data_IF_484578182839
#
_entry.id   IF_484578182839
#
_cell.length_a   1.000
_cell.length_b   1.000
_cell.length_c   1.000
_cell.angle_alpha   90.00
_cell.angle_beta   90.00
_cell.angle_gamma   90.00
#
_symmetry.space_group_name_H-M   'P 1'
#
loop_
_entity.id
_entity.type
_entity.pdbx_description
1 polymer ?
#
# COMPACT_ATOMS: atom_id res chain seq x y z
N UNK A 1 7.64 13.12 -32.42
CA UNK A 1 8.37 12.29 -31.43
C UNK A 1 9.21 12.75 -30.00
N UNK A 2 7.83 12.11 -29.10
CA UNK A 2 8.27 12.37 -27.75
C UNK A 2 9.15 12.20 -27.07
N UNK A 3 10.31 12.40 -26.55
CA UNK A 3 11.69 12.10 -26.55
C UNK A 3 11.57 10.73 -24.85
N UNK A 4 12.06 9.58 -24.72
CA UNK A 4 12.05 8.22 -23.71
C UNK A 4 11.66 8.61 -22.59
N UNK A 5 12.36 10.18 -22.18
CA UNK A 5 11.87 10.62 -20.85
C UNK A 5 10.57 11.12 -20.54
N UNK A 6 9.65 11.45 -21.69
CA UNK A 6 8.36 11.80 -21.26
C UNK A 6 7.48 10.50 -21.46
N UNK A 7 7.70 9.52 -21.96
CA UNK A 7 6.97 8.28 -21.61
C UNK A 7 7.05 7.68 -20.27
N UNK A 8 8.56 7.60 -19.71
CA UNK A 8 8.68 7.48 -18.37
C UNK A 8 7.79 8.25 -17.43
N UNK A 9 7.71 9.47 -17.48
CA UNK A 9 7.03 10.42 -15.95
C UNK A 9 5.72 10.52 -16.47
N UNK A 10 5.28 10.38 -17.79
CA UNK A 10 3.45 10.14 -18.19
C UNK A 10 2.82 8.90 -17.50
N UNK A 11 3.90 7.64 -17.88
CA UNK A 11 3.20 6.57 -16.89
C UNK A 11 3.56 6.63 -15.88
N UNK A 12 4.50 7.22 -14.83
CA UNK A 12 4.72 6.82 -13.64
C UNK A 12 3.19 7.94 -13.16
N UNK A 13 2.91 8.69 -13.73
CA UNK A 13 2.23 10.23 -13.18
C UNK A 13 0.71 9.48 -13.61
N UNK A 14 0.18 8.46 -14.08
CA UNK A 14 -0.89 7.54 -14.69
C UNK A 14 -1.23 6.57 -13.57
N UNK A 15 0.48 5.88 -12.97
CA UNK A 15 0.26 5.00 -11.72
C UNK A 15 0.15 5.51 -10.53
N UNK A 16 1.04 7.06 -10.36
CA UNK A 16 0.23 7.95 -9.23
C UNK A 16 -1.65 7.98 -9.02
N UNK A 17 -1.61 8.27 -10.28
CA UNK A 17 -2.93 8.87 -10.21
C UNK A 17 -3.86 7.64 -10.33
N UNK A 18 -3.71 6.50 -10.48
CA UNK A 18 -4.60 5.31 -10.11
C UNK A 18 -5.00 5.19 -8.73
N UNK A 19 -3.41 5.03 -8.19
CA UNK A 19 -3.27 4.38 -6.96
C UNK A 19 -3.81 5.83 -5.74
N UNK A 20 -3.60 7.10 -6.19
CA UNK A 20 -5.03 7.99 -5.55
C UNK A 20 -6.14 7.85 -5.85
N UNK A 21 -6.90 7.32 -6.99
CA UNK A 21 -8.00 6.73 -7.18
C UNK A 21 -7.81 5.87 -6.12
N UNK A 22 -7.77 4.51 -6.15
CA UNK A 22 -7.87 2.81 -4.97
C UNK A 22 -7.76 3.89 -3.67
N UNK A 23 -7.07 5.23 -3.44
CA UNK A 23 -6.78 5.82 -1.97
C UNK A 23 -7.81 6.58 -1.50
N UNK A 24 -8.60 7.32 -2.53
CA UNK A 24 -10.22 7.92 -2.28
C UNK A 24 -11.40 6.46 -2.55
N UNK A 25 -11.28 5.14 -3.19
CA UNK A 25 -12.37 4.41 -2.70
C UNK A 25 -12.17 3.58 -1.82
N UNK A 26 -10.68 3.43 -0.79
CA UNK A 26 -10.92 2.54 0.37
C UNK A 26 -11.77 3.12 1.72
N UNK A 27 -11.57 4.51 1.56
CA UNK A 27 -12.88 4.71 2.96
C UNK A 27 -14.11 5.20 2.39
N UNK A 28 -14.37 5.05 1.28
CA UNK A 28 -15.79 5.18 0.43
C UNK A 28 -16.35 3.80 0.90
N UNK A 29 -15.57 3.08 0.60
CA UNK A 29 -16.07 1.66 0.67
C UNK A 29 -16.46 1.12 1.92
N UNK A 30 -15.69 1.60 3.18
CA UNK A 30 -16.00 1.28 4.84
C UNK A 30 -17.60 1.46 4.76
N UNK A 31 -18.24 2.56 4.55
CA UNK A 31 -19.54 2.35 5.11
C UNK A 31 -20.43 1.01 4.49
N UNK A 32 -20.01 1.09 3.61
CA UNK A 32 -20.26 -0.03 2.54
C UNK A 32 -20.29 -1.62 3.09
N UNK A 33 -19.36 -1.91 3.45
CA UNK A 33 -18.56 -3.38 4.01
C UNK A 33 -19.43 -3.08 5.30
N UNK A 34 -19.37 -2.03 6.30
CA UNK A 34 -19.91 -2.17 7.40
C UNK A 34 -21.41 -2.13 7.44
N UNK A 35 -22.40 -2.41 6.40
CA UNK A 35 -23.38 -2.82 6.45
C UNK A 35 -23.56 -3.98 6.07
N UNK A 36 -22.61 -4.93 5.84
CA UNK A 36 -22.65 -6.09 5.65
C UNK A 36 -22.89 -7.09 6.74
N UNK A 37 -23.83 -7.46 7.28
CA UNK A 37 -24.08 -8.81 8.24
C UNK A 37 -23.46 -9.62 8.60
N UNK A 38 -22.68 -9.97 9.87
CA UNK A 38 -22.16 -11.12 10.19
C UNK A 38 -20.59 -11.46 9.53
N UNK A 39 -19.82 -10.65 8.91
CA UNK A 39 -19.01 -10.77 8.48
C UNK A 39 -17.99 -10.87 9.69
N UNK A 40 -16.80 -11.61 9.75
CA UNK A 40 -15.70 -11.18 10.44
C UNK A 40 -15.02 -9.72 10.11
N UNK A 41 -14.47 -9.49 11.59
CA UNK A 41 -13.49 -8.31 11.16
C UNK A 41 -11.97 -8.64 10.47
N UNK A 42 -11.51 -9.02 10.23
CA UNK A 42 -10.44 -9.65 9.12
C UNK A 42 -11.02 -9.86 7.98
N UNK A 43 -12.12 -9.97 7.90
CA UNK A 43 -12.56 -9.88 6.39
C UNK A 43 -13.18 -8.84 5.79
N UNK A 44 -13.68 -7.59 7.16
CA UNK A 44 -13.97 -6.68 6.36
C UNK A 44 -12.48 -5.83 5.95
N UNK A 45 -11.31 -5.75 7.10
CA UNK A 45 -9.97 -5.18 6.47
C UNK A 45 -9.43 -5.79 5.12
N UNK A 46 -10.06 -7.01 4.82
CA UNK A 46 -9.55 -7.54 3.63
C UNK A 46 -10.24 -7.30 2.47
N UNK A 47 -11.66 -7.04 2.58
CA UNK A 47 -12.19 -5.62 1.69
C UNK A 47 -11.87 -4.45 1.19
N UNK A 48 -11.59 -4.21 2.73
CA UNK A 48 -10.76 -2.70 1.75
C UNK A 48 -9.79 -2.89 1.02
N UNK A 49 -8.91 -3.48 1.47
CA UNK A 49 -7.72 -3.98 0.58
C UNK A 49 -7.73 -4.07 -1.03
N UNK A 50 -8.84 -4.31 -1.67
CA UNK A 50 -9.38 -4.99 -3.00
C UNK A 50 -9.11 -4.05 -4.06
N UNK A 51 -9.40 -2.87 -3.17
CA UNK A 51 -8.63 -1.95 -4.58
C UNK A 51 -7.62 -1.57 -5.01
N UNK A 52 -6.62 -1.15 -4.06
CA UNK A 52 -5.12 -1.50 -4.26
C UNK A 52 -5.11 -2.69 -4.68
N UNK A 53 -5.03 -3.98 -4.42
CA UNK A 53 -4.70 -5.42 -4.65
C UNK A 53 -4.91 -5.41 -6.02
N UNK A 54 -6.18 -4.70 -7.10
CA UNK A 54 -6.60 -4.76 -8.25
C UNK A 54 -5.37 -3.63 -8.94
N UNK A 55 -5.45 -2.65 -8.76
CA UNK A 55 -4.10 -2.07 -9.07
C UNK A 55 -2.44 -2.49 -9.32
N UNK A 56 -2.00 -3.06 -7.84
CA UNK A 56 -0.97 -4.08 -7.87
C UNK A 56 -0.90 -5.29 -9.24
N UNK A 57 -2.48 -5.48 -8.97
CA UNK A 57 -2.38 -7.09 -10.16
C UNK A 57 -2.06 -6.29 -11.15
N UNK A 58 -2.82 -4.98 -11.90
CA UNK A 58 -2.37 -4.70 -12.68
C UNK A 58 -0.92 -4.37 -13.25
N UNK A 59 -0.15 -3.50 -12.03
CA UNK A 59 1.04 -3.36 -12.45
C UNK A 59 1.84 -3.98 -12.82
N UNK A 60 1.78 -5.24 -11.86
CA UNK A 60 2.77 -6.57 -11.80
C UNK A 60 2.35 -6.94 -13.66
N UNK A 61 1.29 -6.89 -14.09
CA UNK A 61 0.87 -7.67 -15.38
C UNK A 61 1.65 -7.21 -16.63
N UNK A 62 1.27 -5.31 -16.37
CA UNK A 62 1.85 -4.26 -17.59
C UNK A 62 3.55 -3.93 -17.42
N UNK A 63 3.80 -4.04 -15.81
CA UNK A 63 5.24 -3.24 -16.17
C UNK A 63 5.91 -4.28 -15.38
N UNK A 64 5.88 -5.58 -15.67
CA UNK A 64 6.80 -6.72 -15.85
C UNK A 64 6.74 -8.06 -16.64
N UNK A 65 7.58 -8.50 -16.57
CA UNK A 65 7.89 -9.96 -17.73
C UNK A 65 7.46 -11.22 -16.87
N UNK A 66 6.72 -11.06 -15.36
CA UNK A 66 6.37 -12.23 -14.57
C UNK A 66 5.05 -12.64 -15.38
N UNK A 67 5.31 -14.22 -14.80
CA UNK A 67 4.21 -15.00 -15.54
C UNK A 67 2.60 -14.75 -15.04
N UNK A 68 1.12 -14.37 -15.86
CA UNK A 68 0.32 -14.19 -15.55
C UNK A 68 -0.72 -14.71 -13.90
N UNK A 69 0.28 -15.70 -13.45
CA UNK A 69 -0.58 -15.96 -12.04
C UNK A 69 0.65 -15.01 -10.86
N UNK A 70 1.78 -14.75 -11.05
CA UNK A 70 2.36 -13.86 -10.26
C UNK A 70 1.69 -12.53 -10.01
N UNK A 71 1.22 -11.82 -11.48
CA UNK A 71 0.58 -10.66 -10.71
C UNK A 71 -1.03 -11.28 -9.77
N UNK A 72 -1.41 -12.50 -9.73
CA UNK A 72 -2.49 -12.99 -8.67
C UNK A 72 -1.54 -13.10 -7.29
N UNK A 73 -0.67 -13.41 -7.43
CA UNK A 73 0.34 -13.73 -6.23
C UNK A 73 0.67 -12.35 -5.77
N UNK A 74 0.80 -11.54 -6.28
CA UNK A 74 1.48 -10.28 -5.88
C UNK A 74 -0.16 -9.46 -5.21
N UNK A 75 -1.27 -9.62 -5.72
CA UNK A 75 -2.53 -8.97 -5.36
C UNK A 75 -3.01 -9.57 -4.04
N UNK A 76 -2.77 -10.83 -4.04
CA UNK A 76 -3.25 -11.85 -2.80
C UNK A 76 -1.82 -11.23 -1.68
N UNK A 77 -1.01 -11.42 -1.70
CA UNK A 77 0.24 -10.65 -0.61
C UNK A 77 -0.03 -9.41 -0.57
N UNK A 78 -0.56 -8.20 -1.26
CA UNK A 78 -1.49 -7.23 -0.87
C UNK A 78 -2.78 -6.62 -0.08
N UNK A 79 -3.51 -8.14 0.09
CA UNK A 79 -4.90 -7.99 0.82
C UNK A 79 -3.80 -8.35 2.09
N UNK A 80 -2.97 -9.67 1.70
CA UNK A 80 -1.84 -10.39 2.83
C UNK A 80 -1.41 -9.05 3.93
N UNK A 81 -0.47 -8.29 3.10
CA UNK A 81 -0.17 -7.24 3.73
C UNK A 81 -1.13 -6.00 4.38
N UNK A 82 -1.81 -5.73 3.72
CA UNK A 82 -2.73 -4.67 4.28
C UNK A 82 -3.14 -5.33 5.64
N UNK A 83 -3.75 -6.66 5.79
CA UNK A 83 -4.36 -7.40 7.09
C UNK A 83 -3.25 -7.26 8.23
N UNK A 84 -2.37 -7.20 7.54
CA UNK A 84 -1.00 -7.42 8.92
C UNK A 84 -0.97 -6.14 9.40
N UNK A 85 -0.94 -4.77 8.11
CA UNK A 85 -0.65 -3.59 8.47
C UNK A 85 -1.72 -3.27 9.49
N UNK A 86 -2.80 -3.51 9.59
CA UNK A 86 -4.13 -2.73 10.30
C UNK A 86 -3.97 -3.93 11.62
N UNK A 87 -3.35 -5.08 11.63
CA UNK A 87 -3.27 -6.22 12.91
C UNK A 87 -2.32 -5.78 13.92
N UNK A 88 -1.45 -5.62 12.90
CA UNK A 88 0.51 -4.68 14.10
C UNK A 88 -0.23 -3.51 14.15
N UNK A 89 -1.02 -2.19 13.47
CA UNK A 89 -1.25 -1.13 14.15
C UNK A 89 -2.01 -1.21 15.14
N UNK A 90 -3.17 -2.35 15.87
CA UNK A 90 -4.11 -2.46 16.55
C UNK A 90 -3.51 -3.18 17.64
N UNK A 91 -2.15 -4.13 17.66
CA UNK A 91 -1.52 -4.94 18.70
C UNK A 91 -0.92 -3.41 19.64
N UNK A 92 0.03 -2.21 18.43
CA UNK A 92 0.78 -1.50 19.54
C UNK A 92 -0.26 -0.40 19.61
N UNK A 93 -1.52 -0.44 19.41
CA UNK A 93 -2.04 0.71 19.95
C UNK A 93 -3.28 -0.13 21.76
N UNK A 94 -3.03 -1.40 21.83
CA UNK A 94 -3.49 -2.28 22.66
C UNK A 94 -2.59 -2.41 23.66
N UNK A 95 -1.06 -1.60 23.83
CA UNK A 95 0.01 -2.01 24.64
C UNK A 95 0.01 -0.66 25.39
N UNK A 96 0.31 0.53 24.47
CA UNK A 96 -0.14 2.09 25.15
C UNK A 96 -0.94 2.49 26.26
N UNK A 97 -0.78 3.38 26.96
CA UNK A 97 -1.58 3.39 28.04
C UNK A 97 -2.42 5.02 27.05
N UNK A 98 -3.34 5.42 28.20
CA UNK A 98 -4.71 6.35 27.47
C UNK A 98 -3.60 7.74 27.41
N UNK A 99 -2.69 8.33 28.91
CA UNK A 99 -2.29 9.39 28.75
C UNK A 99 -1.34 9.66 27.63
N UNK A 100 -0.80 8.67 26.70
CA UNK A 100 0.07 8.84 25.82
C UNK A 100 -0.27 8.71 24.27
N UNK A 101 -1.18 8.98 24.24
CA UNK A 101 -2.56 9.33 22.74
C UNK A 101 -1.62 9.59 21.36
N UNK A 102 -0.72 10.50 21.47
CA UNK A 102 -0.09 11.58 20.35
C UNK A 102 0.97 9.78 20.35
N UNK A 103 1.42 9.45 21.04
CA UNK A 103 2.71 8.66 21.15
C UNK A 103 2.37 7.07 20.55
N UNK A 104 1.17 6.80 21.20
CA UNK A 104 0.26 5.34 20.72
C UNK A 104 -0.22 5.68 19.47
N UNK A 105 -0.64 6.44 18.69
CA UNK A 105 -1.10 6.45 17.64
C UNK A 105 0.16 6.74 16.17
N UNK A 106 1.43 7.49 16.94
CA UNK A 106 2.16 7.51 15.80
C UNK A 106 2.90 5.86 16.03
N UNK A 107 3.41 5.46 16.92
CA UNK A 107 3.95 4.35 17.16
C UNK A 107 2.99 2.99 16.01
N UNK A 108 1.82 3.38 16.55
CA UNK A 108 0.71 2.26 15.70
C UNK A 108 0.68 2.31 13.99
N UNK A 109 1.09 3.85 13.80
CA UNK A 109 1.22 3.69 12.41
C UNK A 109 1.89 3.21 11.71
N UNK A 110 3.35 3.76 12.54
CA UNK A 110 4.91 2.71 12.22
C UNK A 110 4.84 1.75 11.71
N UNK A 111 4.14 1.07 13.25
CA UNK A 111 4.28 -0.72 13.12
C UNK A 111 3.50 -1.04 11.91
N UNK A 112 2.45 -0.12 11.60
CA UNK A 112 1.44 -1.14 10.62
C UNK A 112 1.90 -0.74 9.11
N UNK A 113 2.75 0.47 9.22
CA UNK A 113 3.44 0.86 7.67
C UNK A 113 4.55 0.50 7.57
N UNK A 114 5.34 -0.29 8.82
CA UNK A 114 6.62 -1.13 8.75
C UNK A 114 5.88 -2.33 8.07
N UNK A 115 5.01 -2.93 8.70
CA UNK A 115 4.33 -4.24 8.76
C UNK A 115 3.61 -4.53 7.13
N UNK A 116 2.77 -3.48 6.82
CA UNK A 116 2.28 -3.55 5.66
C UNK A 116 3.58 -3.72 4.18
N UNK A 117 4.60 -2.74 4.38
CA UNK A 117 5.25 -2.38 3.34
C UNK A 117 6.17 -3.44 3.14
N UNK A 118 6.90 -3.73 4.20
CA UNK A 118 7.35 -4.82 4.33
C UNK A 118 6.92 -6.18 3.93
N UNK A 119 5.98 -6.41 3.84
CA UNK A 119 5.46 -7.91 4.07
C UNK A 119 4.78 -7.79 2.02
N UNK A 120 4.42 -6.60 1.87
CA UNK A 120 4.06 -6.48 0.17
C UNK A 120 5.77 -6.30 -0.44
N UNK A 121 6.91 -5.51 0.30
CA UNK A 121 7.62 -5.46 -0.26
C UNK A 121 8.63 -7.20 -0.57
N UNK A 122 8.80 -7.64 0.17
CA UNK A 122 9.02 -9.14 0.45
C UNK A 122 7.83 -10.25 -0.69
N UNK A 123 7.38 -9.84 -0.10
CA UNK A 123 6.20 -10.80 -1.17
C UNK A 123 6.00 -10.28 -2.93
N UNK A 124 6.45 -9.25 -3.22
CA UNK A 124 6.41 -8.99 -4.65
C UNK A 124 7.95 -9.27 -5.01
N UNK A 125 8.88 -9.01 -4.24
CA UNK A 125 10.30 -9.18 -4.59
C UNK A 125 10.92 -10.88 -4.58
N UNK A 126 9.91 -11.68 -4.07
CA UNK A 126 9.92 -12.78 -3.83
C UNK A 126 9.58 -13.18 -5.33
N UNK A 127 8.69 -12.82 -6.40
CA UNK A 127 8.55 -13.31 -7.40
C UNK A 127 8.97 -13.00 -9.21
N UNK A 128 8.87 -14.11 -9.67
CA UNK A 128 10.26 -14.41 -10.28
C UNK A 128 10.55 -13.28 -11.55
N UNK A 129 10.17 -12.30 -11.97
CA UNK A 129 10.83 -11.04 -12.56
C UNK A 129 10.92 -10.18 -11.48
N UNK A 130 11.07 -10.20 -10.51
CA UNK A 130 11.04 -8.91 -9.50
C UNK A 130 12.44 -8.44 -9.27
N UNK A 131 12.96 -7.47 -9.00
CA UNK A 131 14.20 -6.88 -8.05
C UNK A 131 14.22 -7.82 -7.04
N UNK A 132 15.39 -8.69 -7.15
CA UNK A 132 16.02 -8.92 -5.98
C UNK A 132 17.30 -8.40 -4.68
N UNK A 133 17.47 -7.36 -5.50
CA UNK A 133 17.87 -6.03 -4.42
C UNK A 133 17.49 -5.54 -3.32
N UNK A 134 17.77 -5.92 -2.08
CA UNK A 134 17.41 -5.18 -1.42
C UNK A 134 16.73 -3.80 -1.22
N UNK A 135 17.65 -2.83 -2.24
CA UNK A 135 18.05 -1.43 -1.79
C UNK A 135 16.83 -1.20 -3.26
N UNK A 136 15.71 -1.45 -3.99
CA UNK A 136 15.18 -1.30 -4.94
C UNK A 136 13.95 -1.26 -4.16
N UNK A 137 13.66 -1.87 -3.00
CA UNK A 137 12.69 -1.50 -2.00
C UNK A 137 12.21 -0.60 -1.01
N UNK A 138 13.27 -0.24 -0.72
CA UNK A 138 13.91 0.60 0.07
C UNK A 138 12.82 2.29 0.53
N UNK A 139 12.57 2.58 -0.88
CA UNK A 139 11.66 3.69 -1.42
C UNK A 139 10.30 3.34 -0.68
N UNK A 140 9.69 1.97 -1.07
CA UNK A 140 8.18 1.86 -0.63
C UNK A 140 8.44 1.49 0.75
N UNK A 141 9.52 0.66 1.73
CA UNK A 141 9.79 0.74 3.03
C UNK A 141 9.42 2.13 3.44
N UNK A 142 10.67 3.02 3.44
CA UNK A 142 10.39 3.89 3.57
C UNK A 142 9.06 5.46 3.53
N UNK A 143 8.13 4.78 2.25
CA UNK A 143 7.06 5.67 1.95
C UNK A 143 5.74 5.20 2.50
N UNK A 144 5.76 3.58 3.10
CA UNK A 144 4.59 3.04 3.83
C UNK A 144 5.13 3.34 5.18
N UNK A 145 5.88 3.55 5.90
CA UNK A 145 6.27 3.59 7.46
C UNK A 145 6.00 5.33 7.67
N UNK A 146 6.51 5.87 7.36
CA UNK A 146 6.33 7.19 7.20
C UNK A 146 4.81 7.64 7.12
N UNK A 147 3.87 6.89 6.02
CA UNK A 147 2.80 7.41 5.48
C UNK A 147 1.72 6.68 6.81
N UNK A 148 1.88 5.28 7.05
CA UNK A 148 1.22 4.75 8.20
C UNK A 148 1.72 5.54 9.47
N UNK A 149 2.67 6.16 9.84
CA UNK A 149 2.41 7.24 11.01
C UNK A 149 2.11 8.51 11.04
N UNK A 150 1.67 8.71 10.20
CA UNK A 150 1.03 10.19 9.29
C UNK A 150 -0.26 10.09 9.38
N UNK A 151 -0.99 8.37 9.08
CA UNK A 151 -2.16 8.35 8.93
C UNK A 151 -2.96 8.42 10.30
N UNK A 152 -2.12 7.33 10.95
CA UNK A 152 -2.35 6.85 12.32
C UNK A 152 -2.40 8.72 13.55
N UNK A 153 -1.93 9.25 12.74
CA UNK A 153 -1.66 11.41 13.22
C UNK A 153 -3.10 12.37 12.86
N UNK A 154 -3.40 11.45 11.63
CA UNK A 154 -4.27 12.42 11.13
C UNK A 154 -6.06 11.78 11.90
N UNK A 155 -6.01 10.79 12.48
CA UNK A 155 -7.04 9.74 12.69
C UNK A 155 -6.93 10.43 14.19
N UNK A 156 -5.99 10.50 14.63
CA UNK A 156 -5.85 11.16 16.50
C UNK A 156 -6.51 12.78 16.61
N UNK A 157 -6.34 13.25 15.26
CA UNK A 157 -6.33 14.80 15.28
C UNK A 157 -8.33 15.01 14.37
N UNK A 158 -8.74 14.14 14.37
CA UNK A 158 -10.13 13.94 14.02
C UNK A 158 -10.37 14.96 12.64
N UNK A 159 -9.45 14.80 11.85
CA UNK A 159 -9.05 15.75 10.52
C UNK A 159 -10.18 14.74 9.40
N UNK A 160 -10.69 13.84 10.02
CA UNK A 160 -11.46 12.58 9.26
C UNK A 160 -12.10 13.05 7.96
N UNK A 161 -12.81 14.16 8.00
CA UNK A 161 -13.75 14.44 6.54
C UNK A 161 -13.36 14.01 5.38
N UNK A 162 -12.01 14.53 5.22
CA UNK A 162 -10.98 14.29 3.80
C UNK A 162 -10.02 13.97 4.00
N UNK A 163 -9.24 12.65 4.31
CA UNK A 163 -8.03 11.92 4.90
C UNK A 163 -7.30 12.04 3.42
N UNK A 164 -6.92 13.14 3.21
CA UNK A 164 -5.88 13.14 1.76
C UNK A 164 -5.05 12.15 1.63
N UNK A 165 -4.65 11.43 3.03
CA UNK A 165 -3.34 10.82 3.16
C UNK A 165 -3.45 9.28 2.26
N UNK A 166 -4.67 9.06 2.41
CA UNK A 166 -5.05 7.35 1.66
C UNK A 166 -4.73 7.62 0.51
N UNK A 167 -5.14 8.56 -0.25
CA UNK A 167 -4.70 9.39 -1.61
C UNK A 167 -3.03 8.96 -1.99
N UNK A 168 -2.92 10.09 -1.18
CA UNK A 168 -1.29 10.25 -1.17
C UNK A 168 -0.49 9.27 -0.78
N UNK A 169 -0.64 8.17 -0.15
CA UNK A 169 -0.27 7.04 0.56
C UNK A 169 -0.36 6.20 -0.84
N UNK A 170 -1.56 5.94 -1.45
CA UNK A 170 -1.57 4.78 -2.42
C UNK A 170 -1.00 4.72 -3.53
N UNK A 171 -0.70 6.54 -4.33
CA UNK A 171 -0.33 6.73 -4.75
C UNK A 171 1.12 6.53 -4.84
N UNK A 172 1.77 6.82 -3.57
CA UNK A 172 3.20 6.84 -3.40
C UNK A 172 3.79 5.98 -3.19
N UNK A 173 2.96 4.32 -2.60
CA UNK A 173 3.51 3.21 -3.01
C UNK A 173 2.89 2.61 -4.31
N UNK A 174 2.05 3.06 -4.78
CA UNK A 174 2.41 1.92 -6.23
C UNK A 174 2.96 2.99 -7.30
N UNK A 175 4.02 4.65 -7.08
CA UNK A 175 4.93 4.85 -7.62
C UNK A 175 5.98 4.05 -7.58
N UNK A 176 6.47 3.39 -6.15
CA UNK A 176 7.58 2.87 -5.65
C UNK A 176 7.75 1.30 -6.08
N UNK A 177 6.07 0.79 -6.11
CA UNK A 177 6.49 -0.99 -6.92
C UNK A 177 6.57 -0.66 -8.20
N UNK A 178 5.70 0.33 -9.29
CA UNK A 178 5.92 0.73 -10.43
C UNK A 178 7.60 1.15 -11.00
N UNK A 179 8.19 2.12 -9.84
CA UNK A 179 9.95 1.94 -9.89
C UNK A 179 10.95 1.20 -10.07
N UNK A 180 10.15 -0.11 -8.77
CA UNK A 180 11.03 -1.14 -8.81
C UNK A 180 10.80 -2.29 -9.41
N UNK A 181 9.72 -2.61 -10.36
CA UNK A 181 9.64 -3.56 -11.11
C UNK A 181 10.17 -2.97 -12.79
N UNK A 182 10.50 -1.57 -13.13
CA UNK A 182 11.02 -0.78 -14.24
C UNK A 182 12.01 -1.07 -13.90
N UNK A 183 13.39 -1.12 -13.28
CA UNK A 183 14.42 -0.73 -12.99
C UNK A 183 15.03 -2.14 -13.31
N UNK A 184 14.29 -3.43 -12.97
CA UNK A 184 15.18 -4.42 -13.93
C UNK A 184 14.88 -4.58 -14.85
N UNK A 185 13.74 -4.09 -16.25
CA UNK A 185 13.72 -3.97 -17.15
C UNK A 185 14.63 -3.16 -18.22
N UNK A 186 15.33 -2.61 -17.15
CA UNK A 186 16.14 -1.49 -17.60
C UNK A 186 17.61 -2.07 -17.97
N UNK A 187 17.83 -2.88 -17.07
CA UNK A 187 19.25 -4.53 -16.68
C UNK A 187 19.14 -5.17 -17.42
N UNK A 188 18.35 -5.45 -18.26
CA UNK A 188 18.35 -6.77 -19.19
C UNK A 188 18.62 -6.67 -20.41
#
# INVERSE_FOLDING_TARGET
>A
MAAPHDRSRDGLLKTGAAGAGTGILTPLIQPIIDHINGTSGDLRIALLAVPFAILVLVLIQIGSDNPRWAALAGAVMTVIAFVWAVSAAVWIDGRISVSESAVRNVLSGLAGGFVGSGTLALGVGLLPASPRDPLAWLPMLVTGTSAGSLLALDNALKLDLVSTLYPVWQAGVAICLAMALRRRTQSA
#
